data_IF_987706765758
#
_entry.id   IF_987706765758
#
_cell.length_a   1.000
_cell.length_b   1.000
_cell.length_c   1.000
_cell.angle_alpha   90.00
_cell.angle_beta   90.00
_cell.angle_gamma   90.00
#
_symmetry.space_group_name_H-M   'P 1'
#
loop_
_entity.id
_entity.type
_entity.pdbx_description
1 polymer ?
#
# COMPACT_ATOMS: atom_id res chain seq x y z
N UNK A 1 7.21 -2.03 33.24
CA UNK A 1 8.55 -1.37 34.02
C UNK A 1 7.18 -1.08 35.88
N UNK A 2 7.75 -2.33 37.00
CA UNK A 2 6.70 -1.76 37.71
C UNK A 2 6.78 -0.58 38.49
N UNK A 3 6.22 0.42 39.48
CA UNK A 3 6.46 1.40 39.93
C UNK A 3 7.76 1.53 40.72
N UNK A 4 7.84 0.65 41.48
CA UNK A 4 9.69 -0.22 42.38
C UNK A 4 10.48 0.43 41.59
N UNK A 5 10.47 -0.37 40.16
CA UNK A 5 11.45 0.25 39.12
C UNK A 5 12.06 1.33 38.78
N UNK A 6 11.24 1.59 38.56
CA UNK A 6 10.67 3.53 38.34
C UNK A 6 10.81 4.16 38.94
N UNK A 7 10.65 4.58 40.30
CA UNK A 7 11.53 5.20 41.50
C UNK A 7 12.71 5.03 41.89
N UNK A 8 13.39 3.24 41.51
CA UNK A 8 14.72 2.98 41.96
C UNK A 8 15.68 3.53 41.02
N UNK A 9 15.02 3.60 39.42
CA UNK A 9 15.88 3.65 38.06
C UNK A 9 16.06 5.72 38.10
N UNK A 10 14.97 6.25 38.52
CA UNK A 10 14.82 7.71 39.11
C UNK A 10 15.88 7.85 39.75
N UNK A 11 16.10 7.50 41.27
CA UNK A 11 16.96 7.77 42.39
C UNK A 11 18.24 7.80 42.11
N UNK A 12 18.35 6.40 41.18
CA UNK A 12 20.14 6.53 40.79
C UNK A 12 20.63 7.37 39.69
N UNK A 13 19.49 7.83 38.67
CA UNK A 13 19.74 9.00 37.76
C UNK A 13 19.74 9.87 38.06
N UNK A 14 19.03 10.29 39.48
CA UNK A 14 19.19 11.90 40.49
C UNK A 14 20.71 11.57 40.92
N UNK A 15 21.09 10.52 41.50
CA UNK A 15 22.23 10.02 42.37
C UNK A 15 23.68 10.38 41.29
N UNK A 16 23.69 9.94 40.18
CA UNK A 16 24.19 10.16 39.12
C UNK A 16 24.68 11.77 38.24
N UNK A 17 23.57 12.90 38.83
CA UNK A 17 23.70 13.66 37.93
C UNK A 17 23.27 13.74 36.26
N UNK A 18 22.41 12.14 36.24
CA UNK A 18 22.13 12.30 34.76
C UNK A 18 21.46 13.50 34.42
N UNK A 19 21.80 13.46 32.61
CA UNK A 19 20.97 14.46 31.60
C UNK A 19 20.45 13.73 30.83
N UNK A 20 19.23 14.13 30.37
CA UNK A 20 18.43 13.49 29.74
C UNK A 20 17.30 14.42 28.87
N UNK A 21 17.07 14.04 27.16
CA UNK A 21 16.27 14.77 26.74
C UNK A 21 15.36 14.51 26.99
N UNK A 22 13.84 15.59 26.54
CA UNK A 22 12.56 15.36 26.97
C UNK A 22 11.85 14.20 26.47
N UNK A 23 11.92 13.64 25.77
CA UNK A 23 11.61 12.35 25.35
C UNK A 23 12.39 11.04 25.93
N UNK A 24 13.45 10.97 26.04
CA UNK A 24 14.24 10.51 27.22
C UNK A 24 13.28 10.37 28.59
N UNK A 25 13.21 11.58 29.02
CA UNK A 25 12.65 11.93 30.40
C UNK A 25 10.94 11.33 30.81
N UNK A 26 10.82 11.30 29.61
CA UNK A 26 9.25 10.92 29.27
C UNK A 26 9.36 9.09 29.38
N UNK A 27 9.86 8.86 28.27
CA UNK A 27 9.90 7.16 28.05
C UNK A 27 10.36 6.26 29.31
N UNK A 28 11.64 6.93 29.82
CA UNK A 28 12.77 5.84 30.75
C UNK A 28 12.21 6.31 31.90
N UNK A 29 12.07 7.47 32.56
CA UNK A 29 12.01 8.05 33.93
C UNK A 29 10.50 8.52 33.82
N UNK A 30 9.53 8.72 32.78
CA UNK A 30 7.97 9.30 33.43
C UNK A 30 8.26 10.81 34.24
N UNK A 31 9.28 11.30 33.29
CA UNK A 31 9.66 12.37 33.80
C UNK A 31 9.34 13.36 32.81
N UNK A 32 9.32 15.07 33.46
CA UNK A 32 9.30 16.18 32.66
C UNK A 32 10.40 17.56 33.23
N UNK A 33 10.77 18.20 32.69
CA UNK A 33 11.32 19.30 33.27
C UNK A 33 10.06 19.96 34.34
N UNK A 34 10.77 20.37 35.38
CA UNK A 34 9.75 21.60 36.24
C UNK A 34 9.61 22.81 35.29
N UNK A 35 8.33 23.43 35.50
CA UNK A 35 8.21 24.59 34.93
C UNK A 35 9.11 25.57 35.72
N UNK A 36 9.72 26.32 34.59
CA UNK A 36 11.00 26.77 34.80
C UNK A 36 12.42 26.37 34.35
N UNK A 37 12.23 25.08 34.62
CA UNK A 37 13.74 24.31 34.53
C UNK A 37 14.20 25.20 33.05
N UNK A 38 15.56 24.98 32.90
CA UNK A 38 16.20 25.84 31.88
C UNK A 38 17.33 24.68 31.31
N UNK A 39 17.16 24.11 30.19
CA UNK A 39 18.16 23.18 29.61
C UNK A 39 19.69 23.54 29.87
N UNK A 40 20.08 22.18 30.23
CA UNK A 40 21.98 22.33 30.35
C UNK A 40 22.64 22.36 29.18
N UNK A 41 22.14 21.65 27.94
CA UNK A 41 22.68 21.93 26.93
C UNK A 41 21.92 21.50 25.96
N UNK A 42 22.10 22.01 24.80
CA UNK A 42 21.18 21.43 23.22
C UNK A 42 21.75 19.98 22.54
N UNK A 43 21.55 19.55 22.28
CA UNK A 43 21.85 18.10 21.20
C UNK A 43 21.05 18.35 20.32
N UNK A 44 22.23 18.21 18.71
CA UNK A 44 21.50 18.28 17.49
C UNK A 44 21.53 16.78 17.10
N UNK A 45 20.87 16.15 16.33
CA UNK A 45 20.89 14.99 15.86
C UNK A 45 21.45 15.04 14.46
N UNK A 46 21.91 13.95 13.37
CA UNK A 46 22.45 13.87 12.85
C UNK A 46 21.39 14.53 11.35
N UNK A 47 20.26 14.59 12.14
CA UNK A 47 19.04 14.77 10.70
C UNK A 47 18.17 16.73 11.06
N UNK A 48 19.43 17.28 12.07
CA UNK A 48 19.41 18.24 12.15
C UNK A 48 18.65 19.06 13.08
N UNK A 49 18.14 18.42 14.06
CA UNK A 49 16.95 18.30 15.00
C UNK A 49 17.47 18.78 16.04
N UNK A 50 17.35 19.93 16.82
CA UNK A 50 17.60 19.88 18.28
C UNK A 50 17.01 19.91 19.41
N UNK A 51 17.66 19.25 20.47
CA UNK A 51 16.88 18.57 21.24
C UNK A 51 16.93 19.42 22.68
N UNK A 52 16.85 20.19 23.54
CA UNK A 52 16.98 20.24 24.92
C UNK A 52 17.37 19.16 25.93
N UNK A 53 18.45 19.56 26.69
CA UNK A 53 18.61 18.47 28.07
C UNK A 53 18.83 18.86 29.09
N UNK A 54 17.43 18.01 29.82
CA UNK A 54 17.75 18.70 31.10
C UNK A 54 18.49 17.83 32.37
N UNK A 55 18.91 18.31 33.25
CA UNK A 55 19.30 17.43 34.91
C UNK A 55 17.98 16.55 34.89
N UNK A 56 18.22 15.39 35.21
CA UNK A 56 16.98 14.80 36.32
C UNK A 56 16.74 15.65 37.23
N UNK A 57 17.40 15.75 38.13
CA UNK A 57 17.02 16.80 39.59
C UNK A 57 16.30 17.66 39.37
N UNK A 58 16.00 18.42 38.03
CA UNK A 58 15.31 19.52 37.90
C UNK A 58 14.15 19.08 37.49
N UNK A 59 13.90 17.79 37.23
CA UNK A 59 12.63 17.12 36.58
C UNK A 59 11.64 16.93 37.68
N UNK A 60 10.39 16.97 37.37
CA UNK A 60 9.00 16.41 37.86
C UNK A 60 8.45 15.18 37.71
N UNK A 61 7.97 14.34 38.33
CA UNK A 61 7.34 13.35 37.89
C UNK A 61 6.39 13.57 37.00
N UNK A 62 6.01 13.10 35.80
CA UNK A 62 4.59 13.15 35.00
C UNK A 62 3.70 12.32 35.88
N UNK A 63 2.33 13.12 35.53
CA UNK A 63 0.62 12.61 36.22
C UNK A 63 0.65 10.98 35.64
N UNK A 64 0.17 10.43 36.83
CA UNK A 64 0.15 8.94 36.81
C UNK A 64 -1.10 8.84 35.57
N UNK A 65 -0.39 8.18 34.72
CA UNK A 65 -1.19 7.44 33.44
C UNK A 65 -2.59 6.89 33.96
N UNK A 66 -3.87 7.05 34.19
CA UNK A 66 -5.09 6.79 34.25
C UNK A 66 -5.25 5.98 33.21
N UNK A 67 -6.22 4.67 33.65
CA UNK A 67 -6.57 3.71 32.89
C UNK A 67 -7.68 4.43 31.97
N UNK A 68 -7.73 4.00 30.66
CA UNK A 68 -8.96 4.11 29.94
C UNK A 68 -10.15 3.72 30.11
N UNK A 69 -11.15 5.06 29.90
CA UNK A 69 -12.68 4.41 30.60
C UNK A 69 -12.77 3.46 29.64
N UNK A 70 -14.19 2.78 29.25
CA UNK A 70 -14.57 2.22 28.55
C UNK A 70 -15.45 2.58 27.33
N UNK A 71 -15.65 3.92 27.28
CA UNK A 71 -15.49 4.90 26.06
C UNK A 71 -14.79 4.75 24.97
N UNK A 72 -13.68 5.37 26.30
CA UNK A 72 -12.20 5.82 25.38
C UNK A 72 -11.52 4.44 24.92
N UNK A 73 -11.75 3.48 25.00
CA UNK A 73 -11.44 2.07 24.88
C UNK A 73 -11.70 2.21 23.21
N UNK A 74 -13.72 1.91 23.21
CA UNK A 74 -14.16 1.56 22.19
C UNK A 74 -14.27 2.86 21.35
N UNK A 75 -13.70 3.99 21.94
CA UNK A 75 -13.23 5.25 20.43
C UNK A 75 -11.83 5.49 19.94
N UNK A 76 -11.16 4.29 20.89
CA UNK A 76 -9.70 4.01 19.92
C UNK A 76 -9.84 2.78 19.17
N UNK A 77 -10.41 1.95 19.53
CA UNK A 77 -10.85 0.47 18.78
C UNK A 77 -11.84 0.98 17.41
N UNK A 78 -12.33 2.01 17.52
CA UNK A 78 -13.25 2.67 16.23
C UNK A 78 -12.49 3.39 15.41
N UNK A 79 -11.60 4.04 15.68
CA UNK A 79 -10.83 5.03 14.82
C UNK A 79 -9.54 4.17 14.29
N UNK A 80 -9.13 2.95 15.38
CA UNK A 80 -8.19 2.06 14.46
C UNK A 80 -8.63 1.29 13.09
N UNK A 81 -10.14 0.84 13.32
CA UNK A 81 -11.08 0.00 12.42
C UNK A 81 -11.41 1.37 11.30
N UNK A 82 -11.60 2.29 11.43
CA UNK A 82 -11.89 3.62 10.75
C UNK A 82 -10.21 4.28 9.45
N UNK A 83 -9.41 3.81 10.61
CA UNK A 83 -7.72 4.29 9.89
C UNK A 83 -7.10 3.59 9.12
N UNK A 84 -7.74 2.03 9.71
CA UNK A 84 -7.31 1.14 8.29
C UNK A 84 -7.98 1.02 6.68
N UNK A 85 -9.66 1.35 7.11
CA UNK A 85 -10.82 1.65 6.02
C UNK A 85 -10.43 2.94 5.09
N UNK A 86 -9.95 3.40 6.04
CA UNK A 86 -9.66 5.08 5.31
C UNK A 86 -7.84 5.27 4.63
N UNK A 87 -7.25 3.97 5.44
CA UNK A 87 -5.79 4.08 4.27
C UNK A 87 -6.04 3.54 2.83
N UNK A 88 -4.98 3.92 1.81
CA UNK A 88 -4.89 3.60 0.28
C UNK A 88 -5.36 2.34 0.07
N UNK A 89 -4.79 1.42 0.50
CA UNK A 89 -4.95 0.20 0.68
C UNK A 89 -6.60 -0.56 1.04
N UNK A 90 -7.19 0.09 2.25
CA UNK A 90 -8.62 0.23 2.66
C UNK A 90 -9.33 0.41 1.53
N UNK A 91 -8.68 1.37 0.86
CA UNK A 91 -9.76 2.25 -0.70
C UNK A 91 -9.86 1.11 -1.71
N UNK A 92 -8.26 0.84 -1.94
CA UNK A 92 -8.31 -0.21 -2.81
C UNK A 92 -9.00 -1.45 -2.83
N UNK A 93 -9.09 -1.73 -1.17
CA UNK A 93 -9.74 -3.36 -0.90
C UNK A 93 -11.16 -2.95 -1.04
N UNK A 94 -11.70 -1.96 -0.46
CA UNK A 94 -13.16 -1.68 -1.15
C UNK A 94 -13.20 -1.90 -2.30
N UNK A 95 -12.67 -1.14 -3.63
CA UNK A 95 -12.65 -0.60 -4.55
C UNK A 95 -13.24 -2.19 -5.58
N UNK A 96 -11.91 -3.01 -5.33
CA UNK A 96 -12.03 -4.19 -5.58
C UNK A 96 -12.65 -5.14 -4.93
N UNK A 97 -13.30 -5.42 -3.63
CA UNK A 97 -14.53 -6.01 -3.12
C UNK A 97 -15.72 -5.29 -4.37
N UNK A 98 -16.01 -4.49 -4.45
CA UNK A 98 -17.18 -3.68 -5.10
C UNK A 98 -16.86 -4.07 -6.74
N UNK A 99 -15.92 -3.80 -7.49
CA UNK A 99 -15.74 -4.93 -8.81
C UNK A 99 -16.19 -6.04 -8.53
N UNK A 100 -15.79 -7.22 -7.98
CA UNK A 100 -15.62 -8.68 -7.85
C UNK A 100 -17.08 -8.95 -7.63
N UNK A 101 -17.69 -8.28 -6.61
CA UNK A 101 -19.06 -8.32 -6.68
C UNK A 101 -20.12 -7.97 -7.30
N UNK A 102 -20.04 -7.71 -9.22
CA UNK A 102 -20.45 -7.61 -9.91
C UNK A 102 -20.05 -8.76 -10.96
N UNK A 103 -19.14 -9.63 -10.57
CA UNK A 103 -18.84 -11.10 -11.06
C UNK A 103 -18.10 -10.45 -12.44
N UNK A 104 -16.90 -9.63 -12.56
CA UNK A 104 -16.42 -9.02 -13.60
C UNK A 104 -15.62 -10.21 -14.46
N UNK A 105 -14.71 -9.94 -15.71
CA UNK A 105 -14.00 -10.24 -16.41
C UNK A 105 -12.87 -9.39 -16.14
N UNK A 106 -12.09 -10.22 -16.60
CA UNK A 106 -10.25 -10.03 -16.71
C UNK A 106 -9.85 -10.00 -17.91
N UNK A 107 -9.79 -8.82 -18.40
CA UNK A 107 -9.14 -9.32 -20.08
C UNK A 107 -7.61 -8.98 -20.29
N UNK A 108 -6.55 -9.47 -21.05
CA UNK A 108 -5.44 -9.23 -21.19
C UNK A 108 -5.20 -9.54 -22.76
N UNK A 109 -3.83 -8.55 -23.37
CA UNK A 109 -3.91 -8.62 -24.42
C UNK A 109 -1.90 -8.60 -24.57
N UNK A 110 -2.22 -10.01 -25.52
CA UNK A 110 -0.69 -9.97 -25.81
C UNK A 110 -0.39 -8.90 -27.47
N UNK A 111 0.39 -8.41 -27.80
CA UNK A 111 0.41 -7.31 -29.21
C UNK A 111 1.59 -7.36 -29.69
N UNK A 112 1.44 -7.35 -30.88
CA UNK A 112 2.97 -6.94 -32.04
C UNK A 112 3.73 -5.70 -31.18
N UNK A 113 3.59 -5.05 -30.31
CA UNK A 113 4.44 -4.02 -29.85
C UNK A 113 3.19 -2.97 -28.87
N UNK A 114 3.93 -1.60 -28.94
CA UNK A 114 3.47 -0.64 -27.92
C UNK A 114 3.47 0.83 -28.63
N UNK A 115 3.89 0.79 -29.69
CA UNK A 115 3.40 1.77 -30.98
C UNK A 115 2.04 2.03 -31.07
N UNK A 116 1.51 2.94 -31.71
CA UNK A 116 0.15 3.19 -32.29
C UNK A 116 -0.55 2.55 -33.25
N UNK A 117 0.91 1.69 -34.16
CA UNK A 117 0.44 0.38 -34.81
C UNK A 117 -0.04 -1.01 -34.61
N UNK A 118 -0.01 -1.03 -33.41
CA UNK A 118 0.53 -2.39 -32.72
C UNK A 118 -0.76 -2.72 -32.71
N UNK A 119 -1.29 -4.17 -33.00
CA UNK A 119 -2.39 -4.51 -32.96
C UNK A 119 -2.09 -5.65 -31.86
N UNK A 120 -3.93 -6.35 -31.72
CA UNK A 120 -4.01 -7.80 -30.65
C UNK A 120 -3.16 -9.06 -31.40
N UNK A 121 -2.40 -9.84 -30.79
CA UNK A 121 -2.19 -11.47 -31.34
C UNK A 121 -2.81 -12.03 -29.96
N UNK A 122 -3.03 -11.73 -29.33
CA UNK A 122 -3.54 -13.30 -28.17
C UNK A 122 -4.60 -12.18 -27.33
N UNK A 123 -5.92 -12.59 -26.59
CA UNK A 123 -7.04 -11.92 -26.12
C UNK A 123 -7.11 -13.24 -25.36
N UNK A 124 -6.77 -12.61 -23.77
CA UNK A 124 -7.25 -13.86 -22.72
C UNK A 124 -8.99 -13.36 -22.13
N UNK A 125 -9.34 -13.75 -21.73
CA UNK A 125 -10.82 -13.76 -20.52
C UNK A 125 -10.60 -14.34 -20.05
N UNK A 126 -10.85 -14.02 -18.62
CA UNK A 126 -10.95 -15.02 -17.37
C UNK A 126 -12.35 -14.24 -16.44
N UNK A 127 -12.70 -15.48 -15.69
CA UNK A 127 -13.80 -15.16 -14.75
C UNK A 127 -12.94 -14.67 -12.98
N UNK A 128 -13.74 -14.17 -12.20
CA UNK A 128 -13.40 -13.97 -11.05
C UNK A 128 -12.66 -15.39 -10.58
N UNK A 129 -12.97 -16.35 -10.77
CA UNK A 129 -12.15 -17.63 -9.99
C UNK A 129 -11.09 -18.36 -11.02
N UNK A 130 -10.68 -17.17 -12.18
CA UNK A 130 -9.84 -17.51 -13.00
C UNK A 130 -9.88 -18.75 -14.36
N UNK A 131 -11.28 -19.20 -14.21
CA UNK A 131 -11.89 -20.26 -15.41
C UNK A 131 -11.49 -19.11 -16.88
N UNK A 132 -11.54 -19.53 -17.57
CA UNK A 132 -11.11 -19.14 -18.70
C UNK A 132 -12.62 -19.20 -19.62
N UNK A 133 -12.88 -17.65 -20.13
CA UNK A 133 -14.30 -17.56 -20.55
C UNK A 133 -14.05 -17.70 -22.06
N UNK A 134 -12.67 -16.77 -22.85
CA UNK A 134 -12.69 -16.81 -24.07
C UNK A 134 -11.36 -16.58 -23.98
N UNK A 135 -10.62 -17.64 -25.03
CA UNK A 135 -9.32 -17.15 -25.32
C UNK A 135 -8.91 -17.55 -27.01
N UNK A 136 -7.67 -16.84 -27.53
CA UNK A 136 -7.72 -16.73 -28.93
C UNK A 136 -6.66 -15.96 -29.31
N UNK A 137 -6.17 -16.40 -30.48
CA UNK A 137 -5.11 -16.04 -31.09
C UNK A 137 -5.27 -15.23 -32.60
N UNK A 138 -5.01 -13.84 -33.03
CA UNK A 138 -5.41 -12.92 -33.56
C UNK A 138 -4.12 -12.95 -35.16
N UNK A 139 -4.45 -13.13 -36.35
CA UNK A 139 -3.79 -12.80 -37.15
C UNK A 139 -3.25 -11.51 -37.57
N UNK A 140 -2.41 -10.85 -36.90
CA UNK A 140 -1.79 -9.48 -36.98
C UNK A 140 -1.76 -9.24 -38.61
N UNK A 141 -1.84 -7.65 -39.38
CA UNK A 141 -1.66 -6.86 -40.23
C UNK A 141 -0.53 -6.37 -40.75
N UNK A 142 0.31 -5.95 -39.11
CA UNK A 142 1.63 -5.43 -39.55
C UNK A 142 2.71 -6.53 -38.54
N UNK A 143 3.69 -6.06 -38.61
CA UNK A 143 4.61 -7.33 -37.80
C UNK A 143 5.10 -7.03 -36.40
N UNK A 144 5.77 -8.61 -35.89
CA UNK A 144 5.75 -8.65 -34.34
C UNK A 144 7.08 -7.72 -34.13
N UNK A 145 7.19 -6.85 -33.54
CA UNK A 145 8.13 -6.22 -32.83
C UNK A 145 8.98 -7.17 -32.33
N UNK A 146 9.96 -7.38 -32.69
CA UNK A 146 11.59 -8.59 -31.80
C UNK A 146 11.16 -7.97 -30.34
N UNK A 147 11.17 -7.12 -29.54
CA UNK A 147 10.48 -7.10 -28.40
C UNK A 147 10.18 -7.47 -27.61
N UNK A 148 8.18 -7.23 -28.56
CA UNK A 148 7.15 -7.80 -28.03
C UNK A 148 7.49 -9.71 -28.19
N UNK A 149 7.54 -9.74 -29.38
CA UNK A 149 7.93 -11.55 -29.35
C UNK A 149 8.78 -12.22 -28.35
N UNK A 150 10.12 -11.35 -28.09
CA UNK A 150 10.91 -11.61 -26.81
C UNK A 150 10.20 -12.13 -25.48
N UNK A 151 9.17 -11.08 -25.09
CA UNK A 151 8.10 -11.08 -23.69
C UNK A 151 7.34 -11.98 -24.26
N UNK A 152 6.59 -12.30 -24.91
CA UNK A 152 5.55 -12.92 -25.16
C UNK A 152 5.48 -14.25 -25.91
N UNK A 153 7.01 -14.52 -26.73
CA UNK A 153 6.98 -15.75 -27.04
C UNK A 153 6.17 -16.10 -28.68
N UNK A 154 5.23 -15.27 -28.42
CA UNK A 154 4.40 -15.72 -29.95
C UNK A 154 4.83 -15.92 -31.40
N UNK A 155 5.42 -16.32 -31.97
CA UNK A 155 5.90 -16.39 -33.62
C UNK A 155 4.62 -15.96 -34.45
N UNK A 156 4.96 -15.84 -35.61
CA UNK A 156 4.53 -15.50 -36.65
C UNK A 156 3.65 -16.91 -37.40
N UNK A 157 4.97 -18.08 -37.10
CA UNK A 157 4.22 -19.24 -37.39
C UNK A 157 2.92 -19.41 -36.57
N UNK A 158 3.12 -19.27 -35.42
CA UNK A 158 1.97 -19.75 -34.34
C UNK A 158 0.55 -18.82 -34.58
N UNK A 159 0.76 -17.82 -35.09
CA UNK A 159 -0.19 -17.37 -35.64
C UNK A 159 -0.99 -17.70 -36.94
N UNK A 160 -0.41 -19.06 -37.93
CA UNK A 160 -0.89 -19.11 -39.51
C UNK A 160 -2.43 -19.93 -39.08
N UNK A 161 -3.05 -19.61 -39.58
CA UNK A 161 -4.54 -19.92 -39.49
C UNK A 161 -5.53 -19.19 -38.91
N UNK A 162 -4.66 -18.50 -37.77
CA UNK A 162 -5.69 -17.52 -36.72
C UNK A 162 -6.74 -16.65 -37.77
N UNK A 163 -7.49 -16.45 -36.97
CA UNK A 163 -8.59 -15.51 -36.83
C UNK A 163 -8.30 -13.89 -37.29
N UNK A 164 -8.94 -13.36 -37.89
CA UNK A 164 -8.86 -11.95 -37.87
C UNK A 164 -9.42 -10.82 -36.57
N UNK A 165 -9.24 -9.69 -36.22
CA UNK A 165 -9.96 -9.38 -35.38
C UNK A 165 -11.41 -9.07 -36.30
N UNK A 166 -11.63 -9.17 -37.12
CA UNK A 166 -13.26 -8.68 -37.73
C UNK A 166 -14.35 -9.88 -37.04
N UNK A 167 -13.81 -11.27 -37.67
CA UNK A 167 -14.09 -12.82 -36.71
C UNK A 167 -14.18 -12.78 -35.82
N UNK A 168 -13.54 -12.15 -34.61
CA UNK A 168 -13.39 -12.60 -33.02
C UNK A 168 -14.46 -11.29 -32.42
N UNK A 169 -14.54 -10.28 -32.84
CA UNK A 169 -14.59 -9.14 -32.44
C UNK A 169 -16.30 -9.70 -31.83
N UNK A 170 -17.29 -9.83 -32.37
CA UNK A 170 -18.50 -10.36 -32.12
C UNK A 170 -18.49 -11.68 -31.51
N UNK A 171 -17.89 -12.35 -31.24
CA UNK A 171 -17.40 -13.56 -30.06
C UNK A 171 -17.07 -13.07 -28.56
N UNK A 172 -16.20 -11.98 -28.78
CA UNK A 172 -15.70 -11.99 -27.68
C UNK A 172 -16.30 -10.86 -26.90
N UNK A 173 -17.42 -9.84 -27.62
CA UNK A 173 -18.58 -9.01 -27.35
C UNK A 173 -19.73 -10.07 -26.55
N UNK A 174 -20.10 -11.50 -27.39
CA UNK A 174 -20.93 -12.09 -26.99
C UNK A 174 -20.21 -12.46 -25.82
N UNK A 175 -19.19 -13.40 -25.57
CA UNK A 175 -18.41 -13.42 -24.22
C UNK A 175 -18.31 -12.89 -22.88
N UNK A 176 -18.29 -11.37 -23.43
CA UNK A 176 -18.29 -10.58 -22.06
C UNK A 176 -19.69 -10.03 -21.64
N UNK A 177 -20.54 -9.85 -22.59
CA UNK A 177 -21.93 -9.60 -22.28
C UNK A 177 -22.18 -8.26 -21.48
N UNK A 178 -22.91 -8.30 -20.56
CA UNK A 178 -23.45 -6.90 -19.71
C UNK A 178 -22.50 -6.66 -18.29
N UNK A 179 -20.94 -7.95 -18.19
CA UNK A 179 -20.16 -8.25 -17.23
C UNK A 179 -19.34 -6.93 -17.35
N UNK A 180 -19.08 -6.00 -16.07
CA UNK A 180 -17.66 -5.59 -15.78
C UNK A 180 -16.49 -5.71 -16.72
N UNK A 181 -15.88 -5.58 -17.51
CA UNK A 181 -14.31 -5.93 -18.15
C UNK A 181 -13.32 -5.04 -17.06
N UNK A 182 -12.36 -5.97 -16.49
CA UNK A 182 -10.93 -5.06 -15.55
C UNK A 182 -10.18 -5.25 -16.53
N UNK A 183 -9.17 -3.99 -16.59
CA UNK A 183 -8.09 -4.80 -17.58
C UNK A 183 -7.02 -3.81 -17.12
N UNK A 184 -6.05 -4.21 -16.54
CA UNK A 184 -4.68 -3.59 -16.24
C UNK A 184 -4.01 -2.52 -16.83
N UNK A 185 -3.28 -1.51 -16.80
CA UNK A 185 -3.81 -0.55 -17.92
C UNK A 185 -4.26 0.23 -19.16
N UNK A 186 -5.84 -0.18 -18.64
CA UNK A 186 -6.69 -0.65 -19.70
C UNK A 186 -6.65 0.56 -20.98
N UNK A 187 -6.21 1.55 -21.18
CA UNK A 187 -5.89 3.05 -21.60
C UNK A 187 -5.21 2.29 -23.03
N UNK A 188 -3.95 1.52 -22.68
CA UNK A 188 -3.74 0.72 -23.61
C UNK A 188 -4.44 -0.02 -24.12
N UNK A 189 -4.86 -1.14 -24.02
CA UNK A 189 -6.01 -2.25 -24.27
C UNK A 189 -7.17 -1.77 -25.34
N UNK A 190 -7.30 -1.05 -24.80
CA UNK A 190 -9.29 0.21 -25.39
C UNK A 190 -8.58 0.82 -26.49
N UNK A 191 -7.23 1.12 -27.04
CA UNK A 191 -6.90 1.56 -28.13
C UNK A 191 -6.47 0.80 -28.87
N UNK A 192 -5.74 -0.56 -29.13
CA UNK A 192 -5.66 -1.56 -29.68
C UNK A 192 -6.92 -2.30 -30.40
#
# INVERSE_FOLDING_TARGET
MNNDELVTRRAQAIAEDRCFSKGRLRDEFRMKPAPGAEPVKWYKNSYGGRFAVYRIADCVPMREKRPLTSKQQLAGQRLSVLSRLNSTSGRMARQAYDWLSLAPLFLDTETTGLDNTAEALEIGLTDAAGQVVFETRLKPTVAIGAQAAAVHGISEQALCGAPSWTDVARQLRHAIGDRPVIIFNSRFDIRI
#
